data_IF_876644665733
#
_entry.id   IF_876644665733
#
_cell.length_a   1.000
_cell.length_b   1.000
_cell.length_c   1.000
_cell.angle_alpha   90.00
_cell.angle_beta   90.00
_cell.angle_gamma   90.00
#
_symmetry.space_group_name_H-M   'P 1'
#
loop_
_entity.id
_entity.type
_entity.pdbx_description
1 polymer ?
#
# COMPACT_ATOMS: atom_id res chain seq x y z
N UNK A 1 -7.86 27.27 4.59
CA UNK A 1 -8.19 26.34 5.50
C UNK A 1 -7.42 25.32 5.49
N UNK A 2 -6.69 25.50 5.87
CA UNK A 2 -5.18 24.71 6.63
C UNK A 2 -5.86 23.35 6.96
N UNK A 3 -5.70 22.57 5.38
CA UNK A 3 -6.19 20.91 5.99
C UNK A 3 -5.33 20.50 7.72
N UNK A 4 -5.80 20.26 8.66
CA UNK A 4 -5.13 19.69 9.78
C UNK A 4 -4.64 17.88 9.39
N UNK A 5 -3.90 17.48 9.11
CA UNK A 5 -3.03 16.44 9.06
C UNK A 5 -2.95 15.85 10.33
N UNK A 6 -4.15 14.34 9.86
CA UNK A 6 -4.05 13.33 11.38
C UNK A 6 -3.01 12.53 10.91
N UNK A 7 -2.08 13.07 11.89
CA UNK A 7 -0.69 12.51 12.29
C UNK A 7 -0.98 10.64 12.62
N UNK A 8 -1.69 10.53 12.97
CA UNK A 8 -2.27 9.15 13.58
C UNK A 8 -2.75 8.33 12.37
N UNK A 9 -3.42 9.08 11.83
CA UNK A 9 -3.95 8.64 10.88
C UNK A 9 -2.72 7.54 9.41
N UNK A 10 -1.97 9.06 9.32
CA UNK A 10 -0.95 8.73 8.54
C UNK A 10 -0.06 7.70 8.87
N UNK A 11 0.29 7.45 9.96
CA UNK A 11 1.40 6.93 10.36
C UNK A 11 0.56 5.25 10.42
N UNK A 12 -0.51 5.06 10.48
CA UNK A 12 -1.34 4.06 9.88
C UNK A 12 -1.16 3.24 8.63
N UNK A 13 -1.63 4.63 7.75
CA UNK A 13 -1.60 3.84 6.46
C UNK A 13 -0.01 3.77 6.01
N UNK A 14 0.74 4.11 6.51
CA UNK A 14 2.04 4.05 6.28
C UNK A 14 2.77 2.76 6.66
N UNK A 15 2.45 2.49 7.99
CA UNK A 15 2.10 0.93 8.54
C UNK A 15 1.79 0.09 7.50
N UNK A 16 0.39 0.09 7.25
CA UNK A 16 -0.15 -1.02 6.19
C UNK A 16 0.35 -1.00 5.14
N UNK A 17 0.29 0.45 4.17
CA UNK A 17 1.71 0.08 2.80
C UNK A 17 2.72 -0.68 3.09
N UNK A 18 3.37 -0.68 4.13
CA UNK A 18 4.72 -1.24 4.35
C UNK A 18 4.80 -2.88 4.40
N UNK A 19 3.48 -2.86 5.09
CA UNK A 19 3.08 -4.51 5.99
C UNK A 19 2.66 -5.12 4.49
N UNK A 20 1.67 -4.22 3.71
CA UNK A 20 1.42 -5.08 2.23
C UNK A 20 2.43 -5.34 1.32
N UNK A 21 2.95 -4.45 1.07
CA UNK A 21 4.32 -4.10 0.26
C UNK A 21 5.27 -5.43 0.16
N UNK A 22 5.77 -5.74 1.60
CA UNK A 22 6.33 -6.86 2.04
C UNK A 22 6.28 -8.32 1.41
N UNK A 23 4.66 -8.10 1.40
CA UNK A 23 4.53 -9.51 0.81
C UNK A 23 4.51 -9.86 -0.62
N UNK A 24 4.65 -9.03 -1.86
CA UNK A 24 4.90 -8.72 -3.06
C UNK A 24 6.11 -9.44 -3.73
N UNK A 25 7.43 -9.84 -3.13
CA UNK A 25 8.49 -10.58 -3.55
C UNK A 25 7.98 -12.14 -3.68
N UNK A 26 7.01 -12.73 -2.41
CA UNK A 26 6.30 -13.55 -2.32
C UNK A 26 5.45 -13.92 -3.41
N UNK A 27 4.86 -13.06 -3.63
CA UNK A 27 3.52 -13.15 -4.79
C UNK A 27 4.06 -13.25 -6.20
N UNK A 28 5.30 -12.43 -6.66
CA UNK A 28 6.18 -12.85 -7.63
C UNK A 28 6.24 -13.55 -7.68
N UNK A 29 7.10 -14.21 -6.83
CA UNK A 29 7.64 -15.79 -6.72
C UNK A 29 6.04 -16.92 -7.42
N UNK A 30 5.41 -16.92 -6.32
CA UNK A 30 4.34 -17.41 -7.20
C UNK A 30 3.96 -17.31 -8.33
N UNK A 31 4.03 -16.04 -8.95
CA UNK A 31 3.62 -16.35 -10.65
C UNK A 31 4.71 -16.71 -11.30
N UNK A 32 5.72 -16.29 -11.16
CA UNK A 32 7.42 -17.19 -11.62
C UNK A 32 6.59 -18.44 -11.91
N UNK A 33 6.11 -19.12 -10.75
CA UNK A 33 6.11 -20.67 -10.94
C UNK A 33 4.57 -20.94 -11.37
N UNK A 34 4.35 -20.40 -12.64
CA UNK A 34 2.77 -19.96 -12.97
C UNK A 34 1.36 -19.89 -12.42
N UNK A 35 1.28 -19.63 -10.65
CA UNK A 35 0.63 -19.42 -10.27
C UNK A 35 0.47 -17.71 -10.08
N UNK A 36 -0.71 -17.51 -10.37
CA UNK A 36 -1.48 -16.09 -9.84
C UNK A 36 -1.74 -16.30 -8.38
N UNK A 37 -1.36 -15.48 -7.44
CA UNK A 37 -2.53 -15.58 -6.34
C UNK A 37 -3.43 -14.52 -6.55
N UNK A 38 -5.11 -15.28 -5.77
CA UNK A 38 -6.45 -14.69 -6.47
C UNK A 38 -6.18 -13.11 -5.65
N UNK A 39 -5.44 -12.80 -4.99
CA UNK A 39 -5.69 -11.33 -4.28
C UNK A 39 -4.53 -10.55 -4.54
N UNK A 40 -3.22 -11.01 -5.51
CA UNK A 40 -2.33 -9.95 -5.69
C UNK A 40 -2.99 -8.92 -6.48
N UNK A 41 -3.20 -8.47 -6.58
CA UNK A 41 -4.35 -8.00 -8.23
C UNK A 41 -4.93 -6.81 -7.00
N UNK A 42 -5.35 -7.08 -6.52
CA UNK A 42 -6.15 -5.89 -4.97
C UNK A 42 -5.60 -5.62 -4.43
N UNK A 43 -4.35 -6.58 -3.84
CA UNK A 43 -3.12 -6.16 -3.26
C UNK A 43 -2.12 -4.92 -3.98
N UNK A 44 -1.70 -5.09 -4.76
CA UNK A 44 -1.35 -3.45 -5.60
C UNK A 44 -2.20 -2.47 -5.52
N UNK A 45 -3.34 -2.76 -5.95
CA UNK A 45 -4.33 -1.87 -6.04
C UNK A 45 -4.52 -0.88 -4.53
N UNK A 46 -4.46 -1.92 -3.70
CA UNK A 46 -4.60 -1.18 -2.14
C UNK A 46 -3.37 -0.34 -2.00
N UNK A 47 -2.13 -0.97 -2.72
CA UNK A 47 -0.35 -0.54 -2.33
C UNK A 47 -0.56 1.24 -3.10
N UNK A 48 -1.21 0.91 -4.37
CA UNK A 48 -1.45 2.37 -5.01
C UNK A 48 -2.34 3.19 -4.45
N UNK A 49 -3.24 3.04 -3.65
CA UNK A 49 -4.38 3.87 -2.91
C UNK A 49 -4.25 4.55 -1.90
N UNK A 50 -2.82 3.61 -1.11
CA UNK A 50 -2.27 3.63 0.00
C UNK A 50 -1.50 5.17 0.14
N UNK A 51 -0.81 4.37 -1.14
CA UNK A 51 0.38 5.38 -1.73
C UNK A 51 0.26 6.34 -2.14
N UNK A 52 -0.80 6.62 -2.77
CA UNK A 52 -1.42 8.20 -3.09
C UNK A 52 -1.92 9.23 -2.10
N UNK A 53 -2.44 8.46 -1.14
CA UNK A 53 -3.18 8.65 0.31
C UNK A 53 -1.97 9.66 0.93
N UNK A 54 -0.91 9.02 1.37
CA UNK A 54 0.31 9.67 1.94
C UNK A 54 0.72 10.74 1.64
N UNK A 55 0.96 10.57 -0.04
CA UNK A 55 1.84 11.46 -0.62
C UNK A 55 1.03 12.65 -0.83
N UNK A 56 -0.45 12.58 -0.41
CA UNK A 56 -1.77 13.45 -0.40
C UNK A 56 -1.13 14.40 0.85
N UNK A 57 -1.61 13.72 2.15
CA UNK A 57 -1.04 14.47 3.25
C UNK A 57 -0.15 14.41 4.33
N UNK A 58 1.29 13.98 3.35
CA UNK A 58 2.62 14.89 3.86
C UNK A 58 2.76 15.84 2.85
N UNK A 59 2.08 15.91 1.47
CA UNK A 59 2.36 17.97 0.88
C UNK A 59 0.88 18.56 0.96
N UNK A 60 0.50 18.98 1.67
CA UNK A 60 -0.88 19.85 1.57
C UNK A 60 -1.02 20.49 1.16
#
# INVERSE_FOLDING_TARGET
STRRVDAAQVQKEADDLARMAQTIPADVASVRKGMLPKDVIEKLKQIEKLSKRLRTELNP
#
